data_IF_774716133167
#
_entry.id   IF_774716133167
#
_cell.length_a   1.000
_cell.length_b   1.000
_cell.length_c   1.000
_cell.angle_alpha   90.00
_cell.angle_beta   90.00
_cell.angle_gamma   90.00
#
_symmetry.space_group_name_H-M   'P 1'
#
loop_
_entity.id
_entity.type
_entity.pdbx_description
1 polymer ?
#
# COMPACT_ATOMS: atom_id res chain seq x y z
N UNK A 1 6.59 0.66 -18.74
CA UNK A 1 4.99 0.75 -19.21
C UNK A 1 4.06 1.16 -18.46
N UNK A 2 3.62 2.32 -19.33
CA UNK A 2 2.33 3.32 -18.15
C UNK A 2 1.10 2.84 -19.41
N UNK A 3 -0.19 2.48 -18.78
CA UNK A 3 -1.38 2.23 -19.04
C UNK A 3 -2.28 3.55 -19.21
N UNK A 4 -2.84 3.79 -20.24
CA UNK A 4 -3.25 5.12 -20.98
C UNK A 4 -4.82 5.49 -19.94
N UNK A 5 -5.26 3.98 -19.98
CA UNK A 5 -6.55 4.39 -18.79
C UNK A 5 -6.62 3.56 -18.10
N UNK A 6 -7.24 4.12 -16.64
CA UNK A 6 -7.41 3.24 -15.03
C UNK A 6 -8.31 1.77 -15.39
N UNK A 7 -9.31 1.97 -16.23
CA UNK A 7 -9.75 0.11 -16.69
C UNK A 7 -8.46 -0.93 -17.37
N UNK A 8 -7.26 -0.18 -17.80
CA UNK A 8 -6.28 -0.98 -18.56
C UNK A 8 -5.43 -1.79 -17.30
N UNK A 9 -5.58 -1.47 -16.05
CA UNK A 9 -4.52 -1.63 -14.66
C UNK A 9 -4.95 -3.09 -15.34
N UNK A 10 -5.93 -3.38 -14.54
CA UNK A 10 -6.34 -5.16 -14.60
C UNK A 10 -5.90 -5.82 -15.65
N UNK A 11 -6.19 -5.54 -16.42
CA UNK A 11 -5.62 -6.44 -17.71
C UNK A 11 -4.11 -6.42 -17.65
N UNK A 12 -3.30 -5.30 -17.41
CA UNK A 12 -1.92 -4.89 -17.43
C UNK A 12 -1.28 -6.23 -15.76
N UNK A 13 -2.05 -6.21 -15.09
CA UNK A 13 -1.96 -6.84 -13.37
C UNK A 13 -2.16 -8.62 -13.95
N UNK A 14 -3.43 -8.95 -14.78
CA UNK A 14 -3.08 -10.00 -15.43
C UNK A 14 -2.30 -10.72 -16.22
N UNK A 15 -1.69 -9.74 -17.46
CA UNK A 15 -0.52 -10.09 -17.86
C UNK A 15 0.24 -10.43 -17.46
N UNK A 16 0.96 -9.57 -16.34
CA UNK A 16 2.20 -9.57 -15.50
C UNK A 16 2.28 -10.84 -14.88
N UNK A 17 1.27 -11.42 -14.36
CA UNK A 17 1.13 -12.37 -13.88
C UNK A 17 1.46 -13.90 -14.77
N UNK A 18 0.38 -13.80 -15.54
CA UNK A 18 0.76 -14.65 -16.91
C UNK A 18 2.61 -14.36 -17.44
N UNK A 19 3.02 -13.72 -17.16
CA UNK A 19 4.52 -13.67 -18.26
C UNK A 19 5.54 -13.79 -17.07
N UNK A 20 5.49 -13.27 -15.57
CA UNK A 20 6.47 -13.30 -14.43
C UNK A 20 6.37 -14.55 -13.62
N UNK A 21 7.05 -15.73 -13.78
CA UNK A 21 6.99 -16.83 -13.07
C UNK A 21 7.20 -16.63 -11.48
N UNK A 22 6.48 -16.99 -10.76
CA UNK A 22 6.70 -16.99 -8.83
C UNK A 22 8.10 -17.63 -8.86
N UNK A 23 9.10 -17.07 -8.02
CA UNK A 23 9.97 -17.40 -8.15
C UNK A 23 10.30 -19.40 -7.70
N UNK A 24 10.78 -20.47 -8.37
CA UNK A 24 11.15 -21.22 -7.98
C UNK A 24 12.34 -21.39 -6.75
N UNK A 25 12.74 -20.44 -6.42
CA UNK A 25 13.52 -20.72 -5.18
C UNK A 25 13.15 -20.79 -4.01
N UNK A 26 13.60 -21.38 -2.64
CA UNK A 26 13.12 -21.44 -1.62
C UNK A 26 13.96 -20.18 -0.92
N UNK A 27 13.96 -18.82 -1.28
CA UNK A 27 14.43 -17.89 -1.42
C UNK A 27 13.00 -16.94 -0.29
N UNK A 28 13.37 -16.68 1.11
CA UNK A 28 12.82 -15.88 1.70
C UNK A 28 11.08 -15.92 1.36
N UNK A 29 10.74 -16.01 2.74
CA UNK A 29 8.91 -16.21 2.69
C UNK A 29 8.61 -14.71 2.58
N UNK A 30 7.67 -14.37 2.29
CA UNK A 30 6.75 -13.01 2.31
C UNK A 30 6.95 -12.45 3.72
N UNK A 31 6.89 -13.10 4.45
CA UNK A 31 7.08 -12.67 5.96
C UNK A 31 8.56 -12.30 6.28
N UNK A 32 9.27 -12.55 5.79
CA UNK A 32 10.85 -12.47 6.46
C UNK A 32 11.00 -11.21 5.20
N UNK A 33 10.64 -11.31 4.33
CA UNK A 33 10.74 -9.74 3.49
C UNK A 33 10.07 -8.66 4.23
N UNK A 34 8.83 -8.62 4.57
CA UNK A 34 8.33 -8.04 5.18
C UNK A 34 8.63 -7.68 6.57
N UNK A 35 9.16 -8.21 7.34
CA UNK A 35 9.77 -7.94 8.57
C UNK A 35 11.28 -7.51 7.77
N UNK A 36 11.67 -7.54 7.03
CA UNK A 36 13.04 -6.97 6.92
C UNK A 36 13.01 -5.45 6.25
N UNK A 37 11.80 -5.05 5.70
CA UNK A 37 11.31 -4.03 5.34
C UNK A 37 10.78 -2.80 6.53
N UNK A 38 10.06 -3.63 7.09
CA UNK A 38 9.83 -3.02 8.51
C UNK A 38 10.74 -2.81 9.33
N UNK A 39 12.19 -3.74 9.24
CA UNK A 39 13.21 -2.99 10.31
C UNK A 39 13.75 -1.85 9.75
N UNK A 40 14.13 -2.00 8.17
CA UNK A 40 14.32 -1.05 7.59
C UNK A 40 13.83 0.15 6.93
N UNK A 41 12.69 0.42 7.47
CA UNK A 41 11.48 1.24 7.02
C UNK A 41 11.97 3.01 7.16
N UNK A 42 13.20 2.65 8.29
CA UNK A 42 13.63 4.37 8.55
C UNK A 42 14.46 4.83 7.05
N UNK A 43 15.14 4.15 6.11
CA UNK A 43 16.00 4.21 4.85
C UNK A 43 15.44 4.47 3.88
N UNK A 44 13.77 4.14 3.99
CA UNK A 44 12.45 4.51 2.91
C UNK A 44 12.12 5.70 3.17
N UNK A 45 11.90 5.99 4.44
CA UNK A 45 11.79 6.94 4.85
C UNK A 45 12.24 8.02 4.69
N UNK A 46 13.66 8.21 4.68
CA UNK A 46 14.97 8.91 4.09
C UNK A 46 15.06 9.30 2.67
N UNK A 47 15.15 8.37 2.31
CA UNK A 47 14.88 7.82 0.52
C UNK A 47 13.61 8.97 0.10
N UNK A 48 12.44 9.31 0.77
CA UNK A 48 11.46 10.07 0.15
C UNK A 48 11.72 11.23 0.13
N UNK A 49 12.76 11.81 1.37
CA UNK A 49 12.96 12.71 1.83
C UNK A 49 14.32 13.48 0.78
N UNK A 50 14.86 12.87 0.66
CA UNK A 50 16.12 13.25 -0.16
C UNK A 50 15.61 13.70 -1.89
N UNK A 51 14.75 12.76 -1.97
CA UNK A 51 13.72 12.42 -3.39
C UNK A 51 12.54 13.98 -3.52
N UNK A 52 12.35 14.38 -2.64
CA UNK A 52 11.14 15.75 -2.22
C UNK A 52 11.24 17.00 -1.67
N UNK A 53 12.15 16.33 -0.64
CA UNK A 53 12.82 17.56 0.13
C UNK A 53 11.55 18.10 1.78
N UNK A 54 11.09 16.74 1.76
CA UNK A 54 9.92 16.65 2.87
C UNK A 54 10.21 15.67 3.88
N UNK A 55 10.15 16.24 4.54
CA UNK A 55 10.52 14.84 5.84
C UNK A 55 9.47 14.26 6.44
N UNK A 56 9.47 13.09 5.97
CA UNK A 56 8.13 12.41 5.90
C UNK A 56 7.50 11.79 7.77
N UNK A 57 8.94 12.21 8.19
CA UNK A 57 8.63 11.30 9.95
C UNK A 57 8.12 12.41 10.21
N UNK A 58 8.21 13.75 10.43
CA UNK A 58 8.08 14.94 11.11
C UNK A 58 6.56 15.37 10.74
N UNK A 59 6.39 15.13 9.51
CA UNK A 59 5.15 16.14 8.91
C UNK A 59 3.57 14.69 8.74
N UNK A 60 4.04 13.49 8.79
CA UNK A 60 3.18 12.60 8.36
C UNK A 60 3.56 11.38 9.52
N UNK A 61 3.96 10.70 9.99
CA UNK A 61 3.79 9.41 10.79
C UNK A 61 3.85 9.71 11.99
N UNK A 62 4.54 10.96 12.45
CA UNK A 62 4.83 11.79 14.02
C UNK A 62 2.72 12.02 14.12
N UNK A 63 2.36 12.12 13.33
CA UNK A 63 0.81 12.75 13.27
C UNK A 63 -0.53 11.36 13.55
N UNK A 64 0.36 10.39 12.99
CA UNK A 64 -0.18 9.34 13.02
C UNK A 64 -0.31 8.49 14.60
N UNK A 65 -1.62 7.73 15.46
CA UNK A 65 -1.96 7.65 16.48
C UNK A 65 -1.33 5.91 17.49
N UNK A 66 -1.59 5.06 16.06
CA UNK A 66 -1.26 3.33 15.87
C UNK A 66 0.15 3.35 15.69
N UNK A 67 1.15 2.78 16.42
CA UNK A 67 2.63 2.44 16.11
C UNK A 67 2.52 1.12 15.18
N UNK A 68 1.51 0.75 15.35
CA UNK A 68 1.46 -0.48 14.08
C UNK A 68 1.44 -0.04 12.95
N UNK A 69 0.23 1.02 12.52
CA UNK A 69 0.36 2.01 11.43
C UNK A 69 0.97 3.22 11.24
N UNK A 70 2.22 3.44 12.37
CA UNK A 70 3.61 4.03 11.82
C UNK A 70 4.11 3.23 11.27
N UNK A 71 4.63 1.47 11.63
CA UNK A 71 5.31 0.93 11.12
C UNK A 71 4.87 0.51 9.74
N UNK A 72 4.00 0.61 9.04
CA UNK A 72 3.36 0.20 8.14
C UNK A 72 3.16 1.67 6.80
N UNK A 73 3.48 2.82 7.16
CA UNK A 73 3.18 3.73 6.59
C UNK A 73 4.51 3.75 5.08
N UNK A 74 5.53 3.48 5.80
CA UNK A 74 6.48 3.41 4.41
C UNK A 74 5.93 2.39 3.26
N UNK A 75 5.49 1.09 4.10
CA UNK A 75 5.11 -0.02 2.85
C UNK A 75 3.53 0.42 2.46
N UNK A 76 2.68 1.19 2.56
CA UNK A 76 1.87 1.82 1.90
C UNK A 76 2.13 2.96 0.97
N UNK A 77 3.58 3.56 1.24
CA UNK A 77 3.46 4.80 -0.18
C UNK A 77 4.35 3.55 -0.71
N UNK A 78 4.87 2.33 -0.44
CA UNK A 78 5.66 1.79 -1.55
C UNK A 78 4.68 1.18 -2.90
N UNK A 79 3.41 0.78 -1.90
CA UNK A 79 2.57 0.28 -2.94
C UNK A 79 1.59 0.90 -3.41
N UNK A 80 1.52 2.27 -3.21
CA UNK A 80 0.85 2.99 -4.22
C UNK A 80 1.95 3.45 -4.82
N UNK A 81 2.86 3.80 -5.02
CA UNK A 81 4.35 3.84 -5.82
C UNK A 81 4.18 2.92 -7.19
N UNK A 82 4.10 1.78 -6.87
CA UNK A 82 3.95 0.86 -7.65
C UNK A 82 2.88 0.60 -8.61
N UNK A 83 1.62 1.11 -7.91
CA UNK A 83 0.47 1.44 -9.09
C UNK A 83 0.55 2.18 -9.49
N UNK A 84 0.76 3.41 -8.94
CA UNK A 84 0.94 4.49 -9.85
C UNK A 84 1.94 5.07 -11.04
N UNK A 85 2.90 4.13 -10.76
CA UNK A 85 3.97 3.73 -11.84
C UNK A 85 3.35 3.49 -13.13
N UNK A 86 2.49 2.74 -13.01
CA UNK A 86 1.82 1.83 -13.98
C UNK A 86 0.78 2.58 -15.32
N UNK A 87 -0.60 3.59 -13.84
CA UNK A 87 -1.50 4.26 -14.08
C UNK A 87 -1.21 5.55 -14.73
N UNK A 88 -1.87 6.06 -15.52
CA UNK A 88 -2.18 7.64 -15.94
C UNK A 88 -2.29 8.63 -15.14
N UNK A 89 -1.10 9.70 -15.01
CA UNK A 89 -0.60 10.12 -13.75
C UNK A 89 -2.44 10.86 -13.39
N UNK A 90 -2.49 11.22 -11.75
CA UNK A 90 -3.63 12.39 -11.49
C UNK A 90 -3.09 13.00 -10.65
N UNK A 91 -4.05 14.41 -10.36
CA UNK A 91 -3.79 15.25 -9.45
C UNK A 91 -3.87 14.62 -7.86
N UNK A 92 -4.62 13.61 -8.04
CA UNK A 92 -5.09 12.83 -6.14
C UNK A 92 -3.43 12.54 -5.75
N UNK A 93 -2.63 11.89 -6.63
CA UNK A 93 -1.52 10.92 -6.69
C UNK A 93 -0.35 11.47 -6.16
N UNK A 94 -0.50 13.34 -5.82
CA UNK A 94 1.07 13.44 -5.31
C UNK A 94 0.87 13.28 -4.24
N UNK A 95 2.62 13.12 -3.17
CA UNK A 95 3.04 12.86 -2.31
C UNK A 95 2.25 12.76 -1.11
N UNK A 96 1.77 14.57 -0.79
CA UNK A 96 1.00 14.94 0.34
C UNK A 96 -0.68 14.28 0.23
N UNK A 97 -1.12 14.16 -0.77
CA UNK A 97 -2.23 13.78 -0.85
C UNK A 97 -2.05 12.17 -0.30
N UNK A 98 -1.07 11.16 -0.76
CA UNK A 98 -1.03 10.02 -0.26
C UNK A 98 -1.15 9.69 0.96
N UNK A 99 0.28 11.17 1.55
CA UNK A 99 0.46 10.75 3.36
C UNK A 99 -0.87 11.23 3.54
N UNK A 100 -1.78 12.06 3.08
CA UNK A 100 -2.53 12.67 4.15
C UNK A 100 -3.87 11.67 4.04
N UNK A 101 -3.82 11.19 2.83
CA UNK A 101 -4.78 9.56 2.87
C UNK A 101 -4.69 8.59 4.21
N UNK A 102 -3.33 8.54 4.17
CA UNK A 102 -3.02 7.36 5.05
C UNK A 102 -3.21 7.64 6.18
N UNK A 103 -2.41 8.68 7.20
CA UNK A 103 -2.77 9.89 7.89
C UNK A 103 -4.51 9.87 8.92
N UNK A 104 -5.22 10.08 7.92
CA UNK A 104 -6.64 10.27 8.07
C UNK A 104 -7.37 8.73 8.27
N UNK A 105 -6.88 7.67 7.37
CA UNK A 105 -7.82 6.11 7.64
C UNK A 105 -6.58 5.71 9.25
N UNK A 106 -5.50 5.90 8.92
CA UNK A 106 -4.95 5.63 10.67
C UNK A 106 -5.01 5.91 11.83
N UNK A 107 -6.03 7.26 11.72
CA UNK A 107 -6.33 7.96 12.81
C UNK A 107 -7.71 7.86 13.36
N UNK A 108 -8.71 7.27 12.13
CA UNK A 108 -9.92 6.98 12.14
C UNK A 108 -10.34 5.68 13.37
N UNK A 109 -9.14 4.94 13.27
CA UNK A 109 -8.84 3.59 13.91
C UNK A 109 -8.83 4.26 15.27
N UNK A 110 -8.40 4.92 16.25
CA UNK A 110 -8.47 5.90 17.34
C UNK A 110 -9.22 7.16 17.68
N UNK A 111 -9.77 7.69 16.98
CA UNK A 111 -10.83 8.97 16.77
C UNK A 111 -12.00 8.04 16.85
N UNK A 112 -12.95 8.74 17.56
CA UNK A 112 -14.07 8.48 17.32
C UNK A 112 -14.96 9.26 15.60
N UNK A 113 -15.07 8.52 14.32
CA UNK A 113 -15.76 8.36 13.22
C UNK A 113 -16.94 8.45 13.96
N UNK A 114 -17.89 9.27 13.03
CA UNK A 114 -19.04 9.33 13.33
C UNK A 114 -19.58 8.71 11.73
N UNK A 115 -20.33 7.33 12.18
CA UNK A 115 -20.92 6.86 11.21
C UNK A 115 -21.97 7.25 10.20
N UNK A 116 -22.62 8.06 10.91
CA UNK A 116 -23.49 8.77 9.78
C UNK A 116 -22.65 9.89 9.00
N UNK A 117 -21.64 10.66 9.40
CA UNK A 117 -21.05 11.54 8.50
C UNK A 117 -20.27 10.83 7.69
N UNK A 118 -19.02 9.68 7.95
CA UNK A 118 -18.22 9.53 7.40
C UNK A 118 -18.32 7.77 7.48
N UNK A 119 -19.39 6.62 6.49
CA UNK A 119 -19.80 5.57 6.85
C UNK A 119 -18.73 4.67 6.57
N UNK A 120 -18.08 4.99 5.40
CA UNK A 120 -17.14 3.76 4.75
C UNK A 120 -15.83 4.40 5.22
N UNK A 121 -15.37 5.59 5.79
CA UNK A 121 -14.10 5.54 6.85
C UNK A 121 -14.59 4.73 8.15
N UNK A 122 -15.79 4.85 8.74
CA UNK A 122 -15.88 4.27 9.65
C UNK A 122 -15.50 2.52 9.66
N UNK A 123 -16.76 2.25 8.68
CA UNK A 123 -16.04 0.33 8.46
C UNK A 123 -14.77 0.59 8.13
N UNK A 124 -14.05 1.08 7.34
CA UNK A 124 -12.76 1.02 7.20
C UNK A 124 -12.10 0.90 8.34
N UNK A 125 -12.12 1.62 9.52
CA UNK A 125 -11.17 1.64 10.97
C UNK A 125 -11.55 0.43 11.55
N UNK A 126 -13.04 0.47 11.36
CA UNK A 126 -13.49 -1.09 12.22
C UNK A 126 -12.41 -2.36 11.68
N UNK A 127 -12.67 -2.40 10.70
CA UNK A 127 -12.28 -3.67 9.88
C UNK A 127 -10.30 -3.41 9.94
N UNK A 128 -9.62 -2.48 9.90
CA UNK A 128 -8.61 -2.61 10.14
C UNK A 128 -7.72 -2.51 11.87
N UNK A 129 -9.05 -2.35 12.31
CA UNK A 129 -8.79 -2.32 14.32
C UNK A 129 -8.82 -4.17 14.82
N UNK A 130 -9.93 -4.30 13.84
CA UNK A 130 -10.29 -6.21 14.02
C UNK A 130 -8.68 -6.93 13.33
N UNK A 131 -7.88 -6.50 12.54
CA UNK A 131 -6.37 -6.87 11.92
C UNK A 131 -5.33 -6.31 12.65
N UNK A 132 -5.42 -5.49 13.81
CA UNK A 132 -4.84 -5.15 14.68
C UNK A 132 -3.70 -6.01 15.02
N UNK A 133 -2.25 -6.10 15.29
CA UNK A 133 -1.42 -7.54 16.16
C UNK A 133 -0.27 -6.38 15.94
N UNK A 134 0.32 -7.44 17.02
CA UNK A 134 2.14 -7.46 17.00
C UNK A 134 2.85 -8.16 15.85
N UNK A 135 1.90 -9.18 15.60
CA UNK A 135 3.21 -9.70 14.86
C UNK A 135 3.25 -9.17 13.20
N UNK A 136 4.67 -8.85 13.14
CA UNK A 136 5.15 -8.23 11.37
C UNK A 136 4.30 -8.97 9.68
N UNK A 137 4.42 -9.99 10.49
CA UNK A 137 3.76 -10.45 9.19
C UNK A 137 2.69 -10.45 8.57
N UNK A 138 1.86 -10.51 10.05
CA UNK A 138 0.08 -10.12 9.97
C UNK A 138 -0.15 -8.19 9.51
N UNK A 139 0.86 -7.74 10.15
CA UNK A 139 0.94 -6.37 9.81
C UNK A 139 1.20 -5.30 8.35
N UNK A 140 1.91 -6.87 7.42
CA UNK A 140 1.94 -6.43 5.87
C UNK A 140 0.45 -6.66 5.24
N UNK A 141 -0.76 -7.08 5.82
CA UNK A 141 -2.22 -6.98 5.19
C UNK A 141 -2.70 -5.26 5.44
N UNK A 142 -2.31 -4.59 6.49
CA UNK A 142 -3.17 -3.75 6.61
C UNK A 142 -2.83 -2.58 5.55
N UNK A 143 -1.62 -2.49 5.15
CA UNK A 143 -1.24 -1.25 3.47
C UNK A 143 -2.22 -1.61 2.80
N UNK A 144 -2.14 -2.89 2.21
CA UNK A 144 -3.03 -3.49 1.50
C UNK A 144 -4.30 -3.07 1.20
N UNK A 145 -5.13 -2.93 2.80
CA UNK A 145 -6.96 -2.77 2.62
C UNK A 145 -6.72 -1.66 2.73
N UNK A 146 -5.81 -0.26 2.73
CA UNK A 146 -5.63 0.86 2.41
C UNK A 146 -5.81 1.72 0.91
N UNK A 147 -4.87 0.44 0.53
CA UNK A 147 -4.41 0.93 -0.93
C UNK A 147 -5.80 0.44 -1.79
N UNK A 148 -6.51 -0.32 -1.47
CA UNK A 148 -8.04 -0.69 -2.41
C UNK A 148 -8.75 0.37 -1.72
N UNK A 149 -8.83 0.91 -0.32
CA UNK A 149 -9.84 1.83 -0.01
C UNK A 149 -9.77 3.47 -0.87
N UNK A 150 -8.01 3.76 -0.98
CA UNK A 150 -7.57 4.78 -1.88
C UNK A 150 -8.02 4.35 -3.40
N UNK A 151 -7.50 3.32 -3.86
CA UNK A 151 -8.37 2.66 -5.50
C UNK A 151 -9.40 3.38 -5.49
N UNK A 152 -10.62 2.51 -4.45
CA UNK A 152 -11.80 2.52 -4.69
C UNK A 152 -12.78 4.02 -4.64
N UNK A 153 -11.45 4.92 -3.92
CA UNK A 153 -12.23 6.25 -3.63
C UNK A 153 -11.71 7.52 -4.90
N UNK A 154 -9.99 7.37 -5.00
CA UNK A 154 -10.06 8.17 -6.13
C UNK A 154 -9.87 7.71 -7.54
N UNK A 155 -9.78 6.11 -7.46
CA UNK A 155 -9.23 5.27 -9.16
C UNK A 155 -10.48 4.86 -9.20
N UNK A 156 -12.02 4.45 -9.27
CA UNK A 156 -12.82 3.80 -8.95
C UNK A 156 -13.05 3.01 -10.00
N UNK A 157 -12.36 3.59 -11.43
CA UNK A 157 -12.42 2.24 -12.60
C UNK A 157 -11.56 1.62 -12.82
N UNK A 158 -10.53 1.37 -11.78
CA UNK A 158 -9.13 0.47 -11.89
C UNK A 158 -9.68 -1.17 -11.58
N UNK A 159 -10.67 -1.23 -11.05
CA UNK A 159 -11.34 -2.70 -10.77
C UNK A 159 -12.87 -2.62 -10.85
N UNK A 160 -13.41 -1.88 -12.12
CA UNK A 160 -14.70 -1.31 -12.43
C UNK A 160 -15.34 -3.17 -13.39
N UNK A 161 -14.06 -3.84 -13.61
CA UNK A 161 -14.61 -5.20 -14.43
C UNK A 161 -15.01 -5.85 -13.52
N UNK A 162 -15.85 -7.00 -13.64
CA UNK A 162 -16.90 -8.25 -12.55
C UNK A 162 -15.23 -8.94 -12.50
N UNK A 163 -14.28 -8.72 -13.46
CA UNK A 163 -13.15 -10.37 -13.04
C UNK A 163 -12.07 -9.48 -11.86
N UNK A 164 -12.44 -8.44 -11.91
CA UNK A 164 -11.18 -7.62 -10.31
C UNK A 164 -12.00 -7.47 -9.48
N UNK A 165 -13.25 -8.04 -9.22
CA UNK A 165 -14.26 -8.26 -7.64
C UNK A 165 -13.15 -8.80 -6.47
N UNK A 166 -12.73 -8.37 -5.75
CA UNK A 166 -12.05 -8.60 -4.73
C UNK A 166 -13.44 -9.83 -3.59
N UNK A 167 -12.75 -10.84 -3.24
CA UNK A 167 -13.72 -11.89 -2.16
C UNK A 167 -14.02 -11.27 -1.03
N UNK A 168 -13.78 -9.75 -0.55
CA UNK A 168 -14.13 -9.28 0.24
C UNK A 168 -14.30 -7.89 -0.04
N UNK A 169 -15.23 -6.83 0.34
CA UNK A 169 -14.85 -5.45 0.17
C UNK A 169 -13.66 -4.80 0.99
N UNK A 170 -12.58 -5.34 1.66
CA UNK A 170 -11.49 -4.96 2.09
C UNK A 170 -9.95 -5.29 1.76
N UNK A 171 -10.41 -6.67 0.83
CA UNK A 171 -9.08 -6.75 0.44
C UNK A 171 -9.06 -6.53 -1.05
N UNK A 172 -7.49 -6.52 -1.42
CA UNK A 172 -7.00 -6.10 -2.89
C UNK A 172 -7.53 -7.52 -3.81
N UNK A 173 -8.29 -7.09 -5.21
CA UNK A 173 -8.29 -8.54 -5.82
C UNK A 173 -7.07 -9.18 -6.01
N UNK A 174 -7.25 -10.83 -6.04
CA UNK A 174 -6.05 -11.53 -5.94
C UNK A 174 -4.86 -11.41 -7.01
N UNK A 175 -5.07 -10.88 -8.08
CA UNK A 175 -3.81 -10.75 -9.12
C UNK A 175 -3.45 -9.55 -8.67
N UNK A 176 -3.73 -8.27 -8.52
CA UNK A 176 -3.10 -7.36 -7.84
C UNK A 176 -2.71 -7.72 -6.69
N UNK A 177 -2.91 -8.46 -5.60
CA UNK A 177 -2.21 -8.51 -4.26
C UNK A 177 -1.26 -9.62 -4.64
N UNK A 178 -1.19 -10.50 -5.84
CA UNK A 178 -0.39 -11.08 -6.51
C UNK A 178 0.99 -10.43 -6.90
N UNK A 179 0.89 -9.42 -8.04
CA UNK A 179 1.64 -8.53 -8.46
C UNK A 179 1.94 -7.53 -7.10
N UNK A 180 1.31 -6.80 -6.54
CA UNK A 180 2.54 -6.28 -5.28
C UNK A 180 3.51 -7.19 -4.84
N UNK A 181 2.97 -8.56 -4.69
CA UNK A 181 3.57 -9.05 -3.73
C UNK A 181 5.27 -9.46 -4.47
N UNK A 182 4.89 -9.82 -5.70
CA UNK A 182 5.73 -10.34 -6.48
C UNK A 182 7.28 -9.25 -6.77
N UNK A 183 6.45 -7.83 -7.30
CA UNK A 183 7.31 -6.91 -7.11
C UNK A 183 8.13 -6.59 -5.66
N UNK A 184 7.15 -6.59 -5.01
CA UNK A 184 7.73 -6.65 -3.47
C UNK A 184 9.21 -7.78 -2.77
N UNK A 185 8.60 -8.77 -3.09
CA UNK A 185 9.25 -9.89 -2.84
C UNK A 185 11.00 -9.75 -4.06
N UNK A 186 10.57 -9.30 -5.08
CA UNK A 186 12.17 -9.28 -5.81
C UNK A 186 12.54 -8.14 -5.56
N UNK A 187 12.32 -6.88 -5.45
CA UNK A 187 12.86 -5.75 -5.37
C UNK A 187 13.42 -5.00 -4.07
N UNK A 188 12.56 -5.72 -2.63
CA UNK A 188 13.22 -5.12 -1.98
C UNK A 188 14.05 -5.06 -1.05
N UNK A 189 14.74 -5.87 -1.33
CA UNK A 189 16.23 -6.58 -0.70
C UNK A 189 17.25 -5.30 -1.29
N UNK A 190 17.18 -5.53 -2.95
CA UNK A 190 18.26 -4.97 -3.27
C UNK A 190 17.77 -3.32 -3.77
N UNK A 191 16.69 -2.82 -3.27
CA UNK A 191 16.43 -1.62 -3.99
C UNK A 191 16.82 -1.21 -2.01
N UNK A 192 16.51 -1.67 -1.31
CA UNK A 192 16.86 -1.11 0.26
C UNK A 192 18.13 -1.08 0.64
N UNK A 193 19.48 -2.23 0.25
CA UNK A 193 20.45 -2.32 0.40
C UNK A 193 21.12 -0.73 -0.57
N UNK A 194 20.65 -0.73 -1.91
CA UNK A 194 21.46 0.62 -2.64
C UNK A 194 21.08 1.57 -2.13
N UNK A 195 20.05 1.91 -1.29
CA UNK A 195 19.58 3.17 -0.83
C UNK A 195 20.45 3.45 0.67
N UNK A 196 21.26 2.59 1.09
CA UNK A 196 21.89 2.60 2.05
C UNK A 196 23.43 3.29 2.14
N UNK A 197 23.70 3.35 0.88
CA UNK A 197 25.23 3.85 0.06
C UNK A 197 24.71 5.41 -0.10
#
# INVERSE_FOLDING_TARGET
MVVEEDTQFWPFVVWFRSTVSAPTESGSSLAERTRYFLTNRHIWLEFWEKRTGINLQEIYVNRIKLQSMKKTFPLFLFYIEVITMVLPEMRMEGLHARCEWYVKVANAMYQRVDPDEEPKLYELAKHLEGKLTDSDSKLAALPKTVVLAWANEHRPRIFATPKAQSWTEFELPQHVAIFLNLIFNHLIVELTESLKL
#
